data_IF_056240043983
#
_entry.id   IF_056240043983
#
_cell.length_a   1.000
_cell.length_b   1.000
_cell.length_c   1.000
_cell.angle_alpha   90.00
_cell.angle_beta   90.00
_cell.angle_gamma   90.00
#
_symmetry.space_group_name_H-M   'P 1'
#
loop_
_entity.id
_entity.type
_entity.pdbx_description
1 polymer ?
#
# COMPACT_ATOMS: atom_id res chain seq x y z
N UNK A 1 3.63 0.72 -2.74
CA UNK A 1 1.50 1.05 -3.28
C UNK A 1 1.10 0.48 -4.81
N UNK A 2 0.04 -0.20 -4.31
CA UNK A 2 -0.79 -0.60 -5.71
C UNK A 2 -1.96 0.02 -5.94
N UNK A 3 -3.23 -0.38 -6.74
CA UNK A 3 -4.54 -0.17 -6.86
C UNK A 3 -4.48 1.03 -7.51
N UNK A 4 -5.09 1.50 -7.04
CA UNK A 4 -6.28 2.85 -8.04
C UNK A 4 -5.22 4.11 -7.99
N UNK A 5 -4.49 4.56 -6.81
CA UNK A 5 -3.86 5.32 -6.37
C UNK A 5 -2.53 5.28 -6.95
N UNK A 6 -2.19 3.85 -7.55
CA UNK A 6 -0.99 3.74 -8.20
C UNK A 6 -0.92 3.24 -9.58
N UNK A 7 -2.05 3.73 -10.07
CA UNK A 7 -2.42 3.76 -11.47
C UNK A 7 -2.94 5.31 -11.17
N UNK A 8 -3.31 6.30 -10.90
CA UNK A 8 -3.64 7.24 -11.25
C UNK A 8 -4.73 8.17 -11.04
N UNK A 9 -5.70 6.83 -10.84
CA UNK A 9 -7.06 6.71 -11.30
C UNK A 9 -7.98 6.41 -10.13
N UNK A 10 -7.15 7.26 -8.70
CA UNK A 10 -7.59 7.21 -7.45
C UNK A 10 -8.85 8.47 -7.34
N UNK A 11 -10.09 7.90 -6.64
CA UNK A 11 -11.18 9.17 -6.40
C UNK A 11 -11.09 9.52 -4.97
N UNK A 12 -12.21 10.56 -4.50
CA UNK A 12 -12.51 10.79 -2.79
C UNK A 12 -13.00 9.31 -2.02
N UNK A 13 -13.15 7.86 -2.43
CA UNK A 13 -13.70 7.23 -2.42
C UNK A 13 -12.25 5.52 -2.97
N UNK A 14 -11.67 5.75 -2.77
CA UNK A 14 -10.42 5.18 -3.13
C UNK A 14 -9.92 5.22 -2.06
N UNK A 15 -9.51 3.85 -1.34
CA UNK A 15 -8.55 3.53 -0.50
C UNK A 15 -6.97 3.45 -0.70
N UNK A 16 -6.08 3.56 0.28
CA UNK A 16 -4.68 3.45 -0.32
C UNK A 16 -4.29 2.04 0.31
N UNK A 17 -4.05 1.26 -1.07
CA UNK A 17 -3.10 -0.01 -0.90
C UNK A 17 -1.64 0.00 -0.60
N UNK A 18 -1.12 -0.50 0.37
CA UNK A 18 0.01 -0.37 0.47
C UNK A 18 0.66 -2.18 1.01
N UNK A 19 1.69 -2.50 0.20
CA UNK A 19 2.27 -3.71 0.47
C UNK A 19 3.46 -3.47 0.99
N UNK A 20 3.51 -4.34 1.96
CA UNK A 20 4.73 -4.94 2.96
C UNK A 20 5.19 -6.09 2.84
N UNK A 21 6.63 -5.94 2.70
CA UNK A 21 7.25 -7.25 2.68
C UNK A 21 8.22 -6.99 3.64
N UNK A 22 7.62 -7.43 5.05
CA UNK A 22 8.44 -7.65 6.42
C UNK A 22 8.74 -9.28 6.75
N UNK A 23 9.57 -9.45 7.67
CA UNK A 23 10.30 -11.07 8.52
C UNK A 23 9.20 -10.93 9.29
N UNK A 24 8.29 -10.04 10.09
CA UNK A 24 7.78 -9.71 11.08
C UNK A 24 6.79 -9.04 11.23
N UNK A 25 5.41 -9.40 10.97
CA UNK A 25 4.08 -8.53 10.95
C UNK A 25 4.06 -8.29 12.47
N UNK A 26 4.41 -9.03 13.63
CA UNK A 26 3.53 -8.81 14.99
C UNK A 26 4.43 -7.41 15.61
N UNK A 27 6.14 -7.09 14.82
CA UNK A 27 6.44 -6.06 14.97
C UNK A 27 6.20 -4.64 14.65
N UNK A 28 5.43 -4.36 13.36
CA UNK A 28 4.30 -3.60 12.76
C UNK A 28 3.02 -3.38 13.64
N UNK A 29 1.95 -4.50 13.31
CA UNK A 29 1.16 -4.15 15.05
C UNK A 29 1.78 -3.99 15.71
N UNK A 30 2.94 -4.03 16.47
CA UNK A 30 2.96 -3.23 17.97
C UNK A 30 3.89 -1.76 17.80
N UNK A 31 4.05 -1.66 16.62
CA UNK A 31 4.46 -0.32 16.07
C UNK A 31 3.14 1.15 15.98
N UNK A 32 2.45 -0.07 15.30
CA UNK A 32 1.02 0.91 14.99
C UNK A 32 0.34 1.34 16.75
N UNK A 33 0.21 0.28 17.48
CA UNK A 33 0.08 0.18 18.24
C UNK A 33 0.61 1.48 19.33
N UNK A 34 1.94 1.48 19.54
CA UNK A 34 2.97 2.18 19.98
C UNK A 34 3.01 3.70 19.65
N UNK A 35 1.97 3.86 18.43
CA UNK A 35 1.35 5.27 17.71
C UNK A 35 0.57 6.06 18.34
N UNK A 36 -0.14 4.75 18.84
CA UNK A 36 -2.19 5.02 19.29
C UNK A 36 -2.78 5.13 17.91
N UNK A 37 -2.58 4.66 17.02
CA UNK A 37 -3.17 3.98 15.59
C UNK A 37 -4.03 3.14 15.72
N UNK A 38 -5.81 3.35 15.80
CA UNK A 38 -6.41 2.54 16.01
C UNK A 38 -6.56 1.86 14.30
N UNK A 39 -6.31 0.44 14.45
CA UNK A 39 -6.17 -0.31 13.16
C UNK A 39 -6.79 -1.88 13.04
N UNK A 40 -7.11 -2.39 12.38
CA UNK A 40 -8.23 -3.66 12.15
C UNK A 40 -7.56 -4.33 11.79
N UNK A 41 -7.72 -6.04 12.05
CA UNK A 41 -6.75 -6.97 11.30
C UNK A 41 -7.62 -7.33 10.48
N UNK A 42 -6.91 -7.98 9.63
CA UNK A 42 -7.79 -8.57 8.21
C UNK A 42 -7.14 -9.58 7.66
N UNK A 43 -7.61 -10.71 6.58
CA UNK A 43 -7.36 -11.35 5.50
C UNK A 43 -7.47 -10.77 4.54
N UNK A 44 -6.46 -10.98 3.55
CA UNK A 44 -6.97 -10.38 1.23
C UNK A 44 -6.29 -11.96 0.92
N UNK A 45 -6.82 -11.98 -0.18
CA UNK A 45 -5.66 -12.68 -1.18
C UNK A 45 -4.28 -12.41 -1.28
N UNK A 46 -3.34 -13.55 -1.39
CA UNK A 46 -1.97 -13.13 -1.82
C UNK A 46 -2.43 -12.42 -3.03
N UNK A 47 -1.38 -12.00 -3.86
CA UNK A 47 -0.97 -11.30 -4.30
C UNK A 47 -0.81 -12.21 -6.24
N UNK A 48 0.19 -12.85 -5.44
CA UNK A 48 0.46 -14.65 -6.38
C UNK A 48 -0.40 -15.48 -6.18
N UNK A 49 -1.63 -15.74 -5.49
CA UNK A 49 -2.25 -16.44 -5.41
C UNK A 49 -2.10 -17.92 -4.43
N UNK A 50 -0.97 -17.41 -3.40
CA UNK A 50 -0.38 -18.21 -2.34
C UNK A 50 -1.62 -18.18 -1.49
N UNK A 51 -0.92 -19.03 -0.13
CA UNK A 51 -1.87 -18.26 1.24
C UNK A 51 -2.23 -16.91 1.29
N UNK A 52 -3.90 -17.19 1.92
CA UNK A 52 -4.19 -15.87 2.40
C UNK A 52 -2.62 -14.83 3.23
N UNK A 53 -2.71 -13.26 3.11
CA UNK A 53 -2.22 -13.09 4.07
C UNK A 53 -2.87 -11.49 4.85
N UNK A 54 -1.82 -11.32 5.97
CA UNK A 54 -2.79 -10.06 6.84
C UNK A 54 -2.76 -9.02 6.42
N UNK A 55 -4.03 -8.47 6.30
CA UNK A 55 -4.06 -6.63 6.21
C UNK A 55 -4.23 -6.21 7.89
N UNK A 56 -3.34 -5.34 7.71
CA UNK A 56 -4.43 -3.93 8.86
C UNK A 56 -4.98 -2.90 8.11
N UNK A 57 -5.72 -2.49 8.92
CA UNK A 57 -6.26 -1.41 7.87
C UNK A 57 -7.02 -0.09 9.20
N UNK A 58 -6.76 1.13 8.44
CA UNK A 58 -6.96 2.08 9.50
C UNK A 58 -6.88 3.18 8.92
N UNK A 59 -7.40 4.55 9.52
CA UNK A 59 -7.66 5.92 8.90
C UNK A 59 -6.74 7.06 8.83
N UNK A 60 -6.39 7.50 7.78
CA UNK A 60 -5.36 8.60 7.80
C UNK A 60 -5.87 10.05 7.42
N UNK A 61 -5.23 11.20 8.08
CA UNK A 61 -5.95 12.34 7.69
C UNK A 61 -5.46 12.70 6.22
N UNK A 62 -6.49 13.37 5.46
CA UNK A 62 -6.10 13.64 3.96
C UNK A 62 -6.71 15.24 3.44
N UNK A 63 -6.16 15.37 2.68
CA UNK A 63 -6.85 17.04 2.09
C UNK A 63 -8.13 16.69 0.97
N UNK A 64 -8.67 15.55 1.21
CA UNK A 64 -9.94 15.47 0.11
C UNK A 64 -10.57 15.73 0.98
N UNK A 65 -12.14 16.01 0.17
CA UNK A 65 -13.35 16.70 1.24
C UNK A 65 -14.12 16.17 2.36
N UNK A 66 -13.61 14.53 2.03
CA UNK A 66 -13.99 13.78 3.11
C UNK A 66 -12.68 14.04 4.57
N UNK A 67 -11.78 14.58 4.92
CA UNK A 67 -10.94 14.61 5.72
C UNK A 67 -10.14 13.31 6.39
N UNK A 68 -10.84 12.34 5.64
CA UNK A 68 -10.18 11.13 6.10
C UNK A 68 -9.90 10.09 5.08
N UNK A 69 -8.66 9.34 4.72
CA UNK A 69 -8.83 8.24 3.86
C UNK A 69 -8.58 6.67 4.74
N UNK A 70 -8.77 5.40 4.01
CA UNK A 70 -9.07 4.43 4.27
C UNK A 70 -7.07 3.88 3.84
N UNK A 71 -6.68 3.63 5.02
CA UNK A 71 -5.55 3.25 4.38
C UNK A 71 -5.18 1.22 4.69
N UNK A 72 -4.51 0.19 3.67
CA UNK A 72 -4.33 -1.06 4.23
C UNK A 72 -3.36 -1.18 3.81
N UNK A 73 -2.37 -2.09 4.48
CA UNK A 73 -1.32 -2.41 5.13
C UNK A 73 -1.25 -4.26 4.77
N UNK A 74 -1.44 -4.35 3.24
CA UNK A 74 -0.79 -5.81 3.48
C UNK A 74 0.48 -5.93 4.03
N UNK A 75 0.71 -7.74 4.36
CA UNK A 75 1.64 -8.15 4.86
C UNK A 75 2.15 -9.02 4.28
N UNK A 76 3.49 -9.12 3.67
CA UNK A 76 3.74 -10.22 2.48
C UNK A 76 5.33 -10.64 3.30
N UNK A 77 5.38 -11.87 3.33
CA UNK A 77 6.73 -12.62 3.69
C UNK A 77 7.98 -11.96 2.36
N UNK A 78 9.10 -11.48 3.15
CA UNK A 78 10.38 -10.88 2.22
C UNK A 78 10.84 -11.91 1.19
N UNK A 79 10.28 -13.56 1.32
CA UNK A 79 10.81 -14.29 -0.18
C UNK A 79 9.63 -13.69 -1.46
N UNK A 80 8.61 -12.78 -0.79
CA UNK A 80 7.36 -12.39 -2.00
C UNK A 80 8.03 -11.43 -2.40
N UNK A 81 8.95 -10.70 -2.26
CA UNK A 81 9.64 -9.01 -2.50
C UNK A 81 9.94 -9.41 -4.27
N UNK A 82 11.03 -10.46 -3.96
CA UNK A 82 11.56 -10.90 -5.41
C UNK A 82 10.21 -11.12 -6.58
N UNK A 83 9.16 -11.33 -6.68
CA UNK A 83 7.95 -11.70 -7.27
C UNK A 83 7.12 -10.29 -7.40
N UNK A 84 7.28 -9.61 -6.32
CA UNK A 84 6.36 -8.51 -6.45
C UNK A 84 6.27 -7.10 -7.14
N UNK A 85 7.72 -6.76 -8.01
CA UNK A 85 7.87 -5.83 -8.87
C UNK A 85 8.28 -6.73 -10.36
N UNK A 86 7.80 -7.53 -10.37
CA UNK A 86 8.30 -8.40 -11.68
C UNK A 86 6.45 -7.89 -12.67
N UNK A 87 6.69 -6.68 -13.73
CA UNK A 87 6.49 -6.30 -14.30
C UNK A 87 5.98 -7.27 -15.58
N UNK A 88 4.80 -7.52 -16.09
CA UNK A 88 4.38 -8.64 -16.89
C UNK A 88 4.29 -8.08 -18.37
N UNK A 89 4.87 -7.00 -18.54
CA UNK A 89 4.17 -6.46 -20.04
C UNK A 89 5.22 -4.90 -20.17
N UNK A 90 5.88 -4.01 -20.92
CA UNK A 90 5.98 -2.94 -21.18
C UNK A 90 5.01 -1.63 -20.50
N UNK A 91 3.91 -1.81 -19.60
CA UNK A 91 3.24 -1.15 -18.79
C UNK A 91 3.64 -0.86 -18.06
N UNK A 92 3.27 0.22 -17.12
CA UNK A 92 3.30 0.61 -15.58
C UNK A 92 3.32 -0.85 -14.61
N UNK A 93 4.39 -0.79 -14.01
CA UNK A 93 4.32 -2.12 -13.07
C UNK A 93 3.39 -2.16 -12.15
N UNK A 94 2.75 -3.49 -11.71
CA UNK A 94 0.79 -3.14 -10.94
C UNK A 94 1.46 -2.48 -9.57
N UNK A 95 2.45 -2.45 -9.05
CA UNK A 95 3.42 -2.11 -7.99
C UNK A 95 4.08 -1.25 -8.37
N UNK A 96 4.41 0.22 -7.32
CA UNK A 96 5.50 1.35 -7.23
C UNK A 96 6.12 0.97 -5.62
N UNK A 97 7.49 0.80 -5.82
CA UNK A 97 8.01 0.62 -4.32
C UNK A 97 8.33 2.76 -4.42
N UNK A 98 9.05 3.06 -2.74
CA UNK A 98 9.09 4.16 -2.93
C UNK A 98 9.67 5.21 -3.59
N UNK A 99 10.58 4.88 -4.43
CA UNK A 99 11.35 5.57 -5.29
C UNK A 99 10.76 5.89 -6.25
N UNK A 100 9.90 4.98 -7.07
CA UNK A 100 8.76 4.81 -8.02
C UNK A 100 7.54 6.11 -7.49
N UNK A 101 6.96 5.88 -6.15
CA UNK A 101 5.96 6.80 -5.81
C UNK A 101 6.76 8.20 -5.62
N UNK A 102 7.71 8.70 -5.20
CA UNK A 102 8.45 9.81 -5.13
C UNK A 102 8.66 10.71 -6.71
N UNK A 103 8.81 9.69 -7.36
CA UNK A 103 9.04 10.08 -8.70
C UNK A 103 7.77 10.88 -9.26
N UNK A 104 6.61 10.12 -8.98
CA UNK A 104 5.66 10.33 -9.25
C UNK A 104 5.05 11.33 -8.55
N UNK A 105 5.08 12.16 -7.26
CA UNK A 105 4.90 12.96 -6.53
C UNK A 105 5.57 14.24 -7.09
N UNK A 106 6.81 13.99 -7.26
CA UNK A 106 7.59 15.33 -7.83
C UNK A 106 7.71 15.24 -9.24
N UNK A 107 7.34 14.58 -10.42
CA UNK A 107 6.45 14.84 -11.59
C UNK A 107 4.99 15.78 -11.00
N UNK A 108 3.76 15.52 -10.40
CA UNK A 108 2.64 16.18 -10.63
C UNK A 108 2.58 17.54 -9.80
N UNK A 109 3.91 17.78 -8.83
CA UNK A 109 4.54 18.90 -8.37
C UNK A 109 5.50 19.85 -8.94
N UNK A 110 5.66 19.26 -10.50
CA UNK A 110 6.26 20.17 -11.54
C UNK A 110 5.05 20.52 -12.48
N UNK A 111 4.67 21.74 -12.24
CA UNK A 111 3.42 22.49 -13.08
C UNK A 111 4.52 22.85 -14.42
N UNK A 112 3.87 22.42 -15.39
CA UNK A 112 4.07 23.02 -16.92
C UNK A 112 4.68 24.27 -16.61
#
# INVERSE_FOLDING_TARGET
LCGAVWRGTATQHSDIHLQLFADDSKALEIELANRGVDYRVGTVAHFAGRAPVEVLSFTVPCALPAGMAMAHLTLYGELDERGALKSTTNQMPDRGNLAAVAQLVESEQTPA
#
